data_IF_407461245695
#
_entry.id   IF_407461245695
#
_cell.length_a   1.000
_cell.length_b   1.000
_cell.length_c   1.000
_cell.angle_alpha   90.00
_cell.angle_beta   90.00
_cell.angle_gamma   90.00
#
_symmetry.space_group_name_H-M   'P 1'
#
loop_
_entity.id
_entity.type
_entity.pdbx_description
1 polymer ?
#
# COMPACT_ATOMS: atom_id res chain seq x y z
N UNK A 1 -15.39 -3.56 -3.44
CA UNK A 1 -14.44 -2.69 -2.51
C UNK A 1 -14.78 -1.45 -3.07
N UNK A 2 -15.04 -1.23 -5.13
CA UNK A 2 -15.17 0.45 -5.66
C UNK A 2 -16.40 0.27 -5.90
N UNK A 3 -17.32 0.11 -5.58
CA UNK A 3 -18.88 -0.07 -6.20
C UNK A 3 -19.87 1.25 -4.60
N UNK A 4 -19.28 1.32 -3.60
CA UNK A 4 -19.92 2.24 -2.29
C UNK A 4 -18.50 2.76 -1.76
N UNK A 5 -18.79 4.15 -0.87
CA UNK A 5 -18.10 4.67 -0.15
C UNK A 5 -17.90 3.84 1.03
N UNK A 6 -16.49 3.89 1.23
CA UNK A 6 -16.11 3.16 2.73
C UNK A 6 -15.66 4.62 3.68
N UNK A 7 -16.83 5.41 4.02
CA UNK A 7 -16.32 6.75 5.09
C UNK A 7 -17.13 6.43 6.25
N UNK A 8 -18.19 6.10 6.48
CA UNK A 8 -18.99 5.72 7.62
C UNK A 8 -17.94 4.76 8.31
N UNK A 9 -18.24 4.94 9.83
CA UNK A 9 -18.26 3.62 10.66
C UNK A 9 -18.58 2.21 10.58
N UNK A 10 -19.80 1.90 9.94
CA UNK A 10 -20.72 0.87 9.29
C UNK A 10 -20.17 0.42 7.70
N UNK A 11 -19.46 1.98 6.67
CA UNK A 11 -18.91 1.06 5.60
C UNK A 11 -17.73 0.82 5.93
N UNK A 12 -16.48 0.97 7.17
CA UNK A 12 -15.49 0.77 7.07
C UNK A 12 -15.58 -0.40 7.75
N UNK A 13 -16.63 -0.95 8.80
CA UNK A 13 -16.62 -2.20 9.41
C UNK A 13 -17.00 -3.33 8.35
N UNK A 14 -17.78 -2.93 7.10
CA UNK A 14 -17.85 -3.65 6.37
C UNK A 14 -16.66 -4.15 5.45
N UNK A 15 -15.68 -3.39 5.17
CA UNK A 15 -14.86 -2.93 4.29
C UNK A 15 -13.72 -3.56 5.35
N UNK A 16 -13.04 -3.71 6.33
CA UNK A 16 -12.79 -4.24 7.32
C UNK A 16 -13.02 -6.26 6.66
N UNK A 17 -14.15 -6.51 7.30
CA UNK A 17 -14.74 -7.72 6.98
C UNK A 17 -14.36 -8.46 5.94
N UNK A 18 -14.39 -7.97 4.71
CA UNK A 18 -14.19 -8.25 3.22
C UNK A 18 -12.75 -8.15 3.18
N UNK A 19 -11.64 -7.35 3.44
CA UNK A 19 -10.68 -7.55 3.61
C UNK A 19 -9.84 -9.02 4.02
N UNK A 20 -10.53 -8.74 5.35
CA UNK A 20 -10.13 -10.11 6.41
C UNK A 20 -10.36 -11.37 5.48
N UNK A 21 -11.39 -11.62 5.51
CA UNK A 21 -12.19 -12.74 4.26
C UNK A 21 -10.87 -13.08 3.11
N UNK A 22 -10.74 -11.87 2.12
CA UNK A 22 -9.67 -12.30 0.94
C UNK A 22 -8.29 -12.53 1.79
N UNK A 23 -7.72 -11.66 2.48
CA UNK A 23 -6.32 -12.26 3.47
C UNK A 23 -6.88 -14.21 3.75
N UNK A 24 -7.29 -14.13 3.98
CA UNK A 24 -7.95 -15.34 4.83
C UNK A 24 -7.74 -16.63 3.43
N UNK A 25 -8.79 -16.29 2.17
CA UNK A 25 -8.41 -16.80 1.33
C UNK A 25 -7.56 -17.09 0.54
N UNK A 26 -6.56 -15.76 0.31
CA UNK A 26 -5.43 -16.21 0.42
C UNK A 26 -4.60 -16.77 0.88
N UNK A 27 -4.77 -17.21 2.08
CA UNK A 27 -4.13 -18.18 3.50
C UNK A 27 -3.73 -17.44 4.55
N UNK A 28 -3.62 -16.17 4.31
CA UNK A 28 -2.82 -15.20 5.37
C UNK A 28 -4.34 -14.71 6.47
N UNK A 29 -4.73 -15.59 7.42
CA UNK A 29 -5.50 -15.08 8.46
C UNK A 29 -5.55 -13.77 8.93
N UNK A 30 -6.21 -12.95 9.24
CA UNK A 30 -6.07 -11.11 9.04
C UNK A 30 -6.57 -11.24 10.84
N UNK A 31 -5.56 -10.24 10.97
CA UNK A 31 -6.22 -9.95 12.83
C UNK A 31 -6.59 -8.20 12.34
N UNK A 32 -7.63 -7.55 13.53
CA UNK A 32 -7.43 -6.03 13.94
C UNK A 32 -6.82 -5.89 14.91
N UNK A 33 -6.04 -4.64 14.33
CA UNK A 33 -5.24 -3.63 15.10
C UNK A 33 -6.37 -2.22 15.44
N UNK A 34 -7.05 -2.17 16.52
CA UNK A 34 -7.90 -1.56 16.89
C UNK A 34 -7.81 -0.20 17.49
N UNK A 35 -7.92 1.13 17.49
CA UNK A 35 -7.59 2.34 17.80
C UNK A 35 -9.12 3.06 18.34
N UNK A 36 -8.76 4.26 19.03
CA UNK A 36 -9.91 5.17 18.98
C UNK A 36 -10.82 5.24 18.33
N UNK A 37 -10.95 4.86 17.18
CA UNK A 37 -11.98 5.75 15.94
C UNK A 37 -12.08 4.53 14.99
N UNK A 38 -11.23 3.04 14.66
CA UNK A 38 -11.55 2.51 14.26
C UNK A 38 -10.56 1.34 14.22
N UNK A 39 -10.03 0.40 13.09
CA UNK A 39 -9.34 -0.78 12.77
C UNK A 39 -8.54 -0.78 11.41
N UNK A 40 -7.46 -0.95 11.80
CA UNK A 40 -6.39 -1.33 10.60
C UNK A 40 -6.80 -2.63 10.50
N UNK A 41 -6.37 -3.55 9.26
CA UNK A 41 -6.24 -5.02 9.35
C UNK A 41 -4.84 -5.31 9.11
N UNK A 42 -4.41 -6.56 9.52
CA UNK A 42 -3.48 -6.35 9.29
C UNK A 42 -3.34 -8.32 9.23
N UNK A 43 -1.86 -8.52 8.66
CA UNK A 43 -2.12 -10.54 8.81
C UNK A 43 0.02 -10.31 8.30
N UNK A 44 0.29 -10.95 8.99
CA UNK A 44 1.61 -11.52 9.35
C UNK A 44 2.21 -12.33 8.49
N UNK A 45 3.31 -12.67 7.32
CA UNK A 45 3.50 -13.61 6.42
C UNK A 45 4.99 -14.13 7.17
N UNK A 46 4.78 -15.24 7.84
CA UNK A 46 6.30 -15.93 8.05
C UNK A 46 7.12 -15.79 7.27
N UNK A 47 8.61 -15.28 7.91
CA UNK A 47 9.77 -15.96 7.18
C UNK A 47 10.10 -17.48 7.12
N UNK A 48 10.57 -18.34 6.13
CA UNK A 48 11.03 -19.78 6.10
C UNK A 48 12.44 -19.84 6.49
N UNK A 49 12.77 -19.02 6.02
CA UNK A 49 14.44 -19.14 6.37
C UNK A 49 15.22 -18.03 7.31
N UNK A 50 15.46 -18.43 8.13
CA UNK A 50 16.27 -16.86 9.17
C UNK A 50 15.24 -16.18 9.98
N UNK A 51 15.80 -14.97 10.44
CA UNK A 51 15.06 -14.55 10.90
C UNK A 51 15.38 -12.92 10.80
N UNK A 52 15.25 -12.42 9.21
CA UNK A 52 15.67 -10.62 9.31
C UNK A 52 14.29 -10.04 9.85
N UNK A 53 15.17 -8.95 9.88
CA UNK A 53 13.78 -7.45 10.16
C UNK A 53 12.89 -7.44 8.85
N UNK A 54 12.01 -7.57 10.12
CA UNK A 54 10.17 -7.16 9.74
C UNK A 54 10.14 -6.28 8.36
N UNK A 55 9.03 -6.49 7.46
CA UNK A 55 9.09 -5.75 6.03
C UNK A 55 7.77 -5.36 5.95
N UNK A 56 6.96 -4.13 6.27
CA UNK A 56 5.72 -3.96 5.98
C UNK A 56 5.75 -3.15 4.90
N UNK A 57 4.27 -4.13 4.54
CA UNK A 57 3.72 -3.44 3.04
C UNK A 57 2.24 -2.58 2.95
N UNK A 58 1.57 -1.77 3.11
CA UNK A 58 -0.28 -1.29 3.45
C UNK A 58 -0.24 -0.59 2.23
N UNK A 59 -1.96 -0.09 2.69
CA UNK A 59 -2.29 0.85 1.81
C UNK A 59 -3.82 1.25 2.41
N UNK A 60 -4.35 2.55 2.36
CA UNK A 60 -5.67 2.63 3.15
C UNK A 60 -6.63 1.61 2.61
N UNK A 61 -8.04 1.78 3.38
CA UNK A 61 -9.06 1.17 2.18
C UNK A 61 -10.37 2.12 2.98
N UNK A 62 -10.21 3.14 3.51
CA UNK A 62 -11.23 4.34 3.71
C UNK A 62 -11.32 5.32 2.56
N UNK A 63 -12.16 5.78 2.57
CA UNK A 63 -12.39 6.85 1.19
C UNK A 63 -12.97 7.84 1.91
N UNK A 64 -13.15 9.24 0.99
CA UNK A 64 -13.62 10.44 1.69
C UNK A 64 -15.56 10.04 1.18
N UNK A 65 -16.16 10.74 2.21
CA UNK A 65 -17.12 10.79 1.76
C UNK A 65 -18.10 10.87 0.15
N UNK A 66 -19.12 10.19 -0.31
CA UNK A 66 -19.41 10.18 -1.36
C UNK A 66 -18.54 9.88 -2.68
N UNK A 67 -17.13 9.47 -2.14
CA UNK A 67 -16.06 8.63 -3.04
C UNK A 67 -16.41 7.12 -3.05
N UNK A 68 -16.46 6.52 -4.28
CA UNK A 68 -16.42 4.90 -4.32
C UNK A 68 -14.33 4.72 -3.79
N UNK A 69 -14.33 5.57 -4.57
CA UNK A 69 -12.69 5.22 -4.06
C UNK A 69 -12.25 4.32 -4.81
N UNK A 70 -12.07 4.25 -5.91
CA UNK A 70 -11.79 2.69 -7.17
C UNK A 70 -10.19 3.03 -6.74
N UNK A 71 -9.74 4.50 -7.48
CA UNK A 71 -8.18 4.70 -7.46
C UNK A 71 -7.69 5.08 -6.16
N UNK A 72 -8.81 5.95 -5.24
CA UNK A 72 -8.53 6.54 -4.08
C UNK A 72 -8.98 5.36 -2.94
N UNK A 73 -8.10 4.54 -2.44
CA UNK A 73 -7.37 3.64 -2.82
C UNK A 73 -7.81 2.00 -2.87
N UNK A 74 -8.20 2.58 -3.11
CA UNK A 74 -8.72 0.36 -3.51
C UNK A 74 -7.95 0.08 -4.07
N UNK A 75 -7.15 0.65 -5.50
CA UNK A 75 -5.96 0.35 -6.07
C UNK A 75 -4.93 -0.12 -5.41
N UNK A 76 -4.41 0.80 -4.87
CA UNK A 76 -3.23 0.61 -3.64
C UNK A 76 -3.92 -0.74 -2.73
N UNK A 77 -5.09 -1.16 -2.23
CA UNK A 77 -5.23 -2.84 -1.27
C UNK A 77 -5.24 -3.41 -2.57
N UNK A 78 -5.51 -3.62 -3.61
CA UNK A 78 -5.78 -4.17 -4.89
C UNK A 78 -4.08 -4.51 -5.33
N UNK A 79 -2.82 -3.91 -5.03
CA UNK A 79 -1.72 -4.21 -5.33
C UNK A 79 -1.28 -4.74 -3.60
N UNK A 80 -1.40 -4.55 -2.50
CA UNK A 80 -1.36 -5.16 -1.39
C UNK A 80 -1.58 -6.19 -1.05
N UNK A 81 -2.97 -6.92 -2.12
CA UNK A 81 -3.47 -8.03 -1.95
C UNK A 81 -2.67 -8.80 -2.84
N UNK A 82 -2.46 -8.52 -4.19
CA UNK A 82 -2.46 -9.18 -4.99
C UNK A 82 -0.64 -9.56 -4.65
N UNK A 83 0.33 -8.45 -4.24
CA UNK A 83 1.58 -9.12 -3.40
C UNK A 83 1.52 -10.21 -1.77
N UNK A 84 0.64 -10.10 -1.21
CA UNK A 84 -0.02 -11.03 -0.59
C UNK A 84 -0.04 -12.31 -0.74
N UNK A 85 -0.78 -12.42 -2.33
CA UNK A 85 -1.51 -13.54 -2.78
C UNK A 85 0.03 -14.08 -3.63
N UNK A 86 1.15 -13.71 -4.47
CA UNK A 86 2.18 -13.93 -4.79
C UNK A 86 3.17 -14.24 -3.91
N UNK A 87 3.34 -14.00 -2.71
CA UNK A 87 4.13 -14.30 -1.56
C UNK A 87 3.66 -16.09 -0.75
N UNK A 88 2.41 -16.15 -1.30
CA UNK A 88 2.07 -17.81 -1.06
C UNK A 88 3.14 -18.63 -2.07
N UNK A 89 3.41 -18.31 -3.13
CA UNK A 89 4.06 -19.04 -3.57
C UNK A 89 5.61 -18.85 -3.90
N UNK A 90 6.02 -18.18 -2.82
CA UNK A 90 7.27 -17.56 -2.50
C UNK A 90 8.18 -18.59 -1.44
N UNK A 91 8.46 -19.76 -1.75
CA UNK A 91 9.33 -20.81 -0.69
C UNK A 91 10.21 -20.17 -0.17
N UNK A 92 11.21 -19.78 -0.41
CA UNK A 92 11.92 -18.59 0.48
C UNK A 92 12.51 -17.48 1.49
N UNK A 93 11.59 -17.41 1.88
CA UNK A 93 11.66 -15.97 2.75
C UNK A 93 12.68 -15.85 3.89
N UNK A 94 13.14 -14.96 3.81
CA UNK A 94 14.68 -14.30 5.22
C UNK A 94 13.85 -13.49 6.02
N UNK A 95 12.71 -12.93 5.69
CA UNK A 95 11.86 -11.71 6.09
C UNK A 95 10.61 -12.13 6.33
N UNK A 96 10.05 -11.67 7.13
CA UNK A 96 8.82 -11.61 8.09
C UNK A 96 7.97 -10.34 6.92
N UNK A 97 6.80 -10.54 6.34
CA UNK A 97 6.15 -9.51 5.77
C UNK A 97 4.81 -9.19 6.30
N UNK A 98 4.86 -8.03 6.84
CA UNK A 98 3.27 -7.67 7.33
C UNK A 98 2.89 -6.74 6.41
N UNK A 99 1.09 -7.08 6.21
CA UNK A 99 0.67 -6.53 5.20
C UNK A 99 0.10 -5.42 6.30
N UNK A 100 -0.50 -4.42 5.88
CA UNK A 100 -1.28 -3.54 6.74
C UNK A 100 -2.58 -2.91 5.64
N UNK A 101 -3.55 -3.37 6.03
CA UNK A 101 -4.64 -2.32 5.29
C UNK A 101 -4.91 -0.97 6.61
N UNK A 102 -5.09 0.47 6.59
CA UNK A 102 -4.99 1.38 7.13
C UNK A 102 -6.71 1.88 7.04
N UNK A 103 -6.65 1.90 8.18
CA UNK A 103 -8.18 3.18 8.21
C UNK A 103 -7.97 4.15 8.75
N UNK A 104 -8.44 5.17 8.31
CA UNK A 104 -8.60 6.44 8.60
C UNK A 104 -7.57 7.32 7.79
N UNK A 105 -7.06 7.03 6.85
CA UNK A 105 -6.15 7.98 6.68
C UNK A 105 -6.56 9.23 5.98
N UNK A 106 -7.86 9.07 5.58
CA UNK A 106 -8.57 10.77 4.83
C UNK A 106 -9.32 11.44 6.07
N UNK A 107 -9.33 11.00 7.27
CA UNK A 107 -9.33 11.85 8.05
C UNK A 107 -7.75 12.27 9.06
N UNK A 108 -6.70 12.02 8.47
CA UNK A 108 -5.60 12.62 8.96
C UNK A 108 -4.47 11.41 9.32
N UNK A 109 -4.39 10.40 8.69
CA UNK A 109 -3.63 9.13 8.89
C UNK A 109 -3.80 8.30 10.22
N UNK A 110 -4.96 8.10 10.60
CA UNK A 110 -5.13 7.63 12.15
C UNK A 110 -5.13 6.75 12.17
N UNK A 111 -4.87 5.47 11.42
CA UNK A 111 -5.09 3.97 11.14
C UNK A 111 -3.40 4.00 11.59
N UNK A 112 -2.54 4.75 10.40
CA UNK A 112 -1.24 4.00 10.30
C UNK A 112 -0.70 4.67 11.46
N UNK A 113 -1.01 6.35 11.69
CA UNK A 113 -0.62 6.62 13.23
C UNK A 113 -0.79 5.99 14.68
N UNK A 114 -1.59 5.41 14.58
CA UNK A 114 -1.72 4.28 15.71
C UNK A 114 -1.14 3.00 15.27
N UNK A 115 -0.93 2.62 14.02
CA UNK A 115 0.06 1.55 14.50
C UNK A 115 1.63 1.36 14.49
N UNK A 116 1.96 2.61 13.44
CA UNK A 116 3.34 3.17 13.39
C UNK A 116 3.94 2.76 15.38
N UNK A 117 3.69 3.18 16.00
CA UNK A 117 3.96 3.46 17.46
C UNK A 117 4.47 1.53 18.15
N UNK A 118 3.34 1.08 17.69
CA UNK A 118 3.45 -0.62 17.57
C UNK A 118 4.59 -1.17 17.80
N UNK A 119 5.25 -0.87 16.54
CA UNK A 119 6.57 -1.02 16.00
C UNK A 119 7.88 -0.28 16.32
N UNK A 120 9.15 -1.17 16.25
CA UNK A 120 10.34 -1.08 16.30
C UNK A 120 11.19 0.03 15.40
N UNK A 121 11.35 0.83 14.66
CA UNK A 121 12.46 1.28 13.73
C UNK A 121 13.38 0.24 13.36
N UNK A 122 14.21 -0.33 14.67
CA UNK A 122 15.70 -1.24 14.41
C UNK A 122 15.11 -2.76 14.26
N UNK A 123 13.46 -3.06 14.55
CA UNK A 123 13.23 -4.23 13.61
C UNK A 123 12.52 -4.22 12.26
N UNK A 124 12.45 -3.21 12.35
CA UNK A 124 11.47 -3.00 10.54
C UNK A 124 12.44 -2.76 9.56
N UNK A 125 12.80 -3.54 8.29
CA UNK A 125 13.58 -3.15 6.87
C UNK A 125 13.44 -2.02 6.41
N UNK A 126 11.89 -2.12 6.20
CA UNK A 126 11.62 -1.30 4.72
C UNK A 126 9.88 -0.79 5.34
N UNK A 127 9.06 0.31 5.01
CA UNK A 127 7.85 0.14 5.14
C UNK A 127 7.79 0.92 3.87
N UNK A 128 6.59 0.22 2.92
CA UNK A 128 6.25 0.55 2.08
C UNK A 128 4.43 1.12 1.55
N UNK A 129 4.30 1.98 1.50
CA UNK A 129 2.96 2.39 1.29
C UNK A 129 2.37 2.74 0.26
N UNK A 130 1.24 1.91 -0.24
CA UNK A 130 0.81 2.23 -1.74
C UNK A 130 -0.27 3.43 -1.69
N UNK A 131 -0.44 4.13 -2.58
CA UNK A 131 -1.98 5.20 -2.44
C UNK A 131 -2.06 5.50 -4.14
N UNK A 132 -3.38 5.51 -4.15
CA UNK A 132 -3.60 6.03 -6.17
C UNK A 132 -2.75 5.49 -7.20
N UNK A 133 -2.81 4.49 -7.76
CA UNK A 133 -1.57 3.60 -8.18
C UNK A 133 -3.03 3.24 -9.62
N UNK A 134 -3.47 3.67 -9.83
CA UNK A 134 -4.56 3.45 -11.17
C UNK A 134 -5.07 4.56 -12.26
N UNK A 135 -4.24 5.04 -12.77
CA UNK A 135 -4.42 6.58 -13.39
C UNK A 135 -3.08 6.89 -14.18
N UNK A 136 -2.97 6.57 -15.46
CA UNK A 136 -1.97 6.72 -16.32
C UNK A 136 -2.59 7.32 -17.72
N UNK A 137 -2.84 8.67 -18.16
CA UNK A 137 -3.53 9.38 -18.99
C UNK A 137 -2.70 9.18 -19.83
N UNK A 138 -1.32 9.81 -19.94
CA UNK A 138 -0.71 10.32 -21.20
C UNK A 138 0.47 8.83 -21.44
N UNK A 139 0.35 7.64 -21.02
CA UNK A 139 0.50 6.27 -21.43
C UNK A 139 2.17 6.37 -20.82
N UNK A 140 3.08 7.40 -20.32
CA UNK A 140 4.40 7.14 -19.96
C UNK A 140 5.02 5.86 -18.54
N UNK A 141 3.81 4.92 -18.09
CA UNK A 141 3.98 4.36 -17.43
C UNK A 141 4.95 4.99 -15.77
N UNK A 142 4.57 6.20 -15.59
CA UNK A 142 5.96 6.90 -14.53
C UNK A 142 4.88 6.91 -13.54
N UNK A 143 5.42 6.54 -12.03
CA UNK A 143 5.04 6.67 -10.67
C UNK A 143 5.88 7.52 -10.02
N UNK A 144 5.54 8.31 -8.82
CA UNK A 144 6.31 9.00 -8.06
C UNK A 144 6.66 8.21 -6.47
N UNK A 145 8.02 8.66 -6.27
CA UNK A 145 8.59 7.96 -4.85
C UNK A 145 7.79 8.88 -3.93
N UNK A 146 7.03 8.76 -2.79
CA UNK A 146 6.87 9.92 -1.92
C UNK A 146 8.01 9.91 -0.70
N UNK A 147 8.95 10.59 -0.94
CA UNK A 147 10.12 10.79 0.50
C UNK A 147 10.68 9.88 0.82
N UNK A 148 10.67 8.88 -0.37
CA UNK A 148 11.93 7.77 -0.06
C UNK A 148 13.27 7.62 0.80
N UNK A 149 13.83 7.02 1.83
CA UNK A 149 15.31 6.69 2.13
C UNK A 149 15.95 6.53 0.59
N UNK A 150 17.28 6.46 0.72
CA UNK A 150 18.22 6.35 -0.49
C UNK A 150 17.98 5.19 -0.32
N UNK A 151 18.37 4.34 -0.03
CA UNK A 151 18.27 2.50 -0.17
C UNK A 151 17.04 2.26 -0.54
N UNK A 152 15.55 2.69 -0.18
CA UNK A 152 14.39 1.83 -0.63
C UNK A 152 14.44 2.82 -1.98
N UNK A 153 14.89 4.21 -2.32
CA UNK A 153 14.96 4.66 -3.46
C UNK A 153 15.84 3.93 -4.53
N UNK A 154 16.73 3.28 -4.16
CA UNK A 154 17.83 2.65 -5.27
C UNK A 154 17.21 0.87 -5.47
N UNK A 155 16.28 0.17 -4.52
CA UNK A 155 15.60 -0.63 -4.80
C UNK A 155 14.47 -0.44 -5.38
N UNK A 156 13.36 0.56 -5.69
CA UNK A 156 12.53 0.38 -6.59
C UNK A 156 13.50 1.04 -7.72
N UNK A 157 14.25 1.75 -8.11
CA UNK A 157 15.00 1.95 -9.18
C UNK A 157 15.32 0.76 -9.91
N UNK A 158 15.90 -0.34 -9.07
CA UNK A 158 16.43 -1.51 -9.70
C UNK A 158 15.14 -2.29 -10.43
N UNK A 159 14.12 -2.42 -9.39
CA UNK A 159 12.61 -3.20 -9.32
C UNK A 159 11.94 -2.84 -10.82
N UNK A 160 12.44 -1.23 -11.16
CA UNK A 160 11.40 -0.09 -12.35
C UNK A 160 11.85 -0.91 -13.54
N UNK A 161 13.21 -1.13 -13.07
CA UNK A 161 14.33 -1.44 -14.73
C UNK A 161 13.90 -3.14 -15.22
N UNK A 162 13.63 -3.99 -13.95
CA UNK A 162 13.58 -4.95 -14.47
C UNK A 162 11.52 -5.41 -14.94
N UNK A 163 10.72 -4.29 -14.49
CA UNK A 163 9.45 -4.72 -14.66
C UNK A 163 9.21 -3.24 -15.92
N UNK A 164 9.92 -2.07 -16.30
CA UNK A 164 9.70 -1.47 -17.11
C UNK A 164 9.07 -0.01 -16.89
N UNK A 165 8.76 0.16 -15.28
CA UNK A 165 8.20 1.13 -15.04
C UNK A 165 9.22 2.10 -15.10
N UNK A 166 8.46 3.54 -15.05
CA UNK A 166 9.38 4.95 -14.79
C UNK A 166 9.03 5.77 -13.32
N UNK A 167 10.07 6.23 -12.85
CA UNK A 167 9.78 6.87 -11.39
C UNK A 167 10.66 7.88 -11.30
N UNK A 168 9.91 8.92 -10.56
CA UNK A 168 10.15 10.33 -10.46
C UNK A 168 10.30 9.94 -8.97
N UNK A 169 10.96 11.04 -8.06
CA UNK A 169 10.80 11.25 -6.85
C UNK A 169 10.60 12.43 -6.39
N UNK A 170 9.71 12.30 -5.87
CA UNK A 170 8.92 13.83 -5.06
C UNK A 170 9.28 13.61 -3.42
N UNK A 171 9.04 15.18 -2.73
CA UNK A 171 9.26 15.62 -1.23
C UNK A 171 7.66 15.33 -0.73
N UNK A 172 6.76 14.86 -1.24
CA UNK A 172 5.25 14.93 -1.19
C UNK A 172 4.90 14.00 0.13
N UNK A 173 4.15 14.38 0.95
CA UNK A 173 3.78 14.59 2.37
C UNK A 173 2.25 14.22 2.49
N UNK A 174 1.59 13.62 3.30
CA UNK A 174 0.12 13.27 3.51
C UNK A 174 -0.44 11.93 3.25
N UNK A 175 0.32 11.07 3.16
CA UNK A 175 -0.09 9.68 2.89
C UNK A 175 0.45 8.58 4.02
N UNK A 176 0.21 7.40 4.33
CA UNK A 176 0.69 6.97 5.07
C UNK A 176 1.86 6.56 5.67
N UNK A 177 2.93 6.56 4.85
CA UNK A 177 4.53 6.58 4.81
C UNK A 177 4.66 7.80 5.74
N UNK A 178 3.85 8.78 6.10
CA UNK A 178 4.52 10.11 6.83
C UNK A 178 4.69 9.57 8.34
N UNK A 179 3.71 8.71 8.55
CA UNK A 179 3.34 8.18 9.63
C UNK A 179 4.73 7.44 10.49
N UNK A 180 5.07 6.95 9.70
CA UNK A 180 6.54 5.93 9.95
C UNK A 180 7.44 6.87 9.68
N UNK A 181 7.54 7.50 8.33
CA UNK A 181 8.75 8.68 8.47
C UNK A 181 9.12 9.35 9.73
N UNK A 182 8.32 9.91 10.13
CA UNK A 182 8.19 11.11 11.36
C UNK A 182 8.83 10.46 12.91
N UNK A 183 8.66 8.99 12.98
CA UNK A 183 9.14 7.86 13.93
C UNK A 183 10.48 7.38 13.43
N UNK A 184 11.34 7.58 12.21
CA UNK A 184 12.89 7.49 11.69
C UNK A 184 12.37 5.89 11.21
N UNK A 185 11.10 5.41 11.11
CA UNK A 185 11.44 4.01 10.03
C UNK A 185 11.94 4.61 8.36
N UNK A 186 12.53 3.56 7.76
CA UNK A 186 13.07 3.56 6.56
C UNK A 186 11.47 3.39 5.60
N UNK A 187 10.92 4.25 5.18
CA UNK A 187 9.99 4.68 4.82
C UNK A 187 9.49 5.40 3.43
N UNK A 188 8.54 4.65 2.40
CA UNK A 188 8.42 5.23 1.18
C UNK A 188 6.87 5.18 0.99
N UNK A 189 6.58 6.36 0.45
CA UNK A 189 5.01 6.03 -0.67
C UNK A 189 5.06 5.93 -2.05
N UNK A 190 4.28 4.95 -2.93
CA UNK A 190 4.46 4.89 -4.17
C UNK A 190 3.43 5.61 -4.45
N UNK A 191 2.61 6.16 -5.58
CA UNK A 191 1.51 6.79 -5.80
C UNK A 191 2.00 6.97 -7.66
N UNK A 192 0.73 7.39 -7.94
CA UNK A 192 0.68 8.20 -9.61
C UNK A 192 1.07 9.03 -9.80
N UNK A 193 1.25 9.76 -11.02
CA UNK A 193 2.14 11.21 -10.94
C UNK A 193 1.46 12.15 -10.05
N UNK A 194 0.91 12.46 -8.72
CA UNK A 194 0.34 13.15 -8.13
C UNK A 194 1.09 14.95 -7.98
N UNK A 195 2.53 14.82 -8.00
CA UNK A 195 3.03 15.81 -8.53
C UNK A 195 3.52 16.30 -10.08
N UNK A 196 3.84 15.39 -10.67
CA UNK A 196 4.30 15.73 -12.00
C UNK A 196 2.97 16.21 -12.88
N UNK A 197 1.63 15.79 -12.23
CA UNK A 197 0.63 16.55 -13.13
C UNK A 197 -0.36 15.53 -13.82
N UNK A 198 0.11 14.03 -13.89
CA UNK A 198 -1.01 13.27 -14.65
C UNK A 198 -1.67 12.33 -13.21
N UNK A 199 -2.41 12.78 -12.38
CA UNK A 199 -3.04 12.11 -11.42
C UNK A 199 -4.51 12.53 -11.32
N UNK A 200 -5.15 11.39 -11.31
CA UNK A 200 -6.72 11.17 -11.27
C UNK A 200 -7.54 12.25 -11.29
N UNK A 201 -8.40 12.87 -12.02
CA UNK A 201 -8.53 13.82 -12.13
C UNK A 201 -10.53 13.77 -11.10
N UNK A 202 -10.45 12.28 -10.99
CA UNK A 202 -11.82 11.73 -10.53
C UNK A 202 -11.66 11.78 -8.69
N UNK A 203 -10.27 11.77 -8.15
CA UNK A 203 -9.64 12.09 -6.91
C UNK A 203 -11.28 12.57 -5.97
N UNK A 204 -11.27 11.93 -4.90
CA UNK A 204 -11.94 12.43 -4.09
C UNK A 204 -13.63 12.48 -4.52
N UNK A 205 -14.22 12.45 -5.62
CA UNK A 205 -15.47 12.57 -6.78
C UNK A 205 -16.52 11.31 -6.54
N UNK A 206 -17.70 11.41 -6.70
CA UNK A 206 -18.33 9.69 -7.24
C UNK A 206 -17.86 9.67 -8.36
N UNK A 207 -17.56 9.75 -9.12
CA UNK A 207 -16.62 9.59 -10.58
C UNK A 207 -15.89 8.51 -10.24
N UNK A 208 -14.90 8.52 -8.84
CA UNK A 208 -13.75 8.05 -8.86
C UNK A 208 -14.17 6.30 -8.71
N UNK A 209 -14.70 5.46 -10.22
CA UNK A 209 -15.54 4.45 -10.12
C UNK A 209 -13.95 3.39 -10.80
N UNK A 210 -14.49 2.37 -10.89
CA UNK A 210 -13.75 0.97 -11.63
C UNK A 210 -13.51 1.18 -13.08
N UNK A 211 -14.55 2.08 -13.73
CA UNK A 211 -14.53 2.73 -15.09
C UNK A 211 -13.18 3.62 -15.01
N UNK A 212 -12.86 4.07 -14.36
CA UNK A 212 -11.56 5.09 -14.44
C UNK A 212 -10.03 4.51 -14.30
N UNK A 213 -10.25 3.21 -13.91
CA UNK A 213 -9.10 2.37 -13.29
C UNK A 213 -8.22 2.11 -15.01
N UNK A 214 -7.38 2.54 -14.76
CA UNK A 214 -6.61 2.05 -15.84
C UNK A 214 -5.49 0.57 -15.35
N UNK A 215 -6.46 -0.86 -15.73
CA UNK A 215 -5.61 -1.54 -15.44
C UNK A 215 -4.39 -2.41 -15.66
N UNK A 216 -4.16 -2.27 -17.13
CA UNK A 216 -2.29 -2.30 -17.49
C UNK A 216 -1.50 -1.61 -16.39
N UNK A 217 -1.48 -0.42 -15.79
CA UNK A 217 -0.83 0.81 -14.99
C UNK A 217 -1.24 -0.01 -14.02
N UNK A 218 -2.46 -0.55 -13.01
CA UNK A 218 -2.20 -1.09 -11.90
C UNK A 218 -1.38 -2.13 -11.91
N UNK A 219 -1.27 -3.10 -12.84
CA UNK A 219 -1.00 -4.26 -12.78
C UNK A 219 0.77 -4.26 -12.85
N UNK A 220 1.12 -2.93 -13.43
CA UNK A 220 2.15 -2.48 -13.52
C UNK A 220 2.94 -2.39 -11.63
N UNK A 221 2.14 -1.23 -11.65
CA UNK A 221 2.17 -1.11 -10.16
C UNK A 221 2.52 -2.55 -9.31
N UNK A 222 1.92 -3.35 -8.93
CA UNK A 222 1.84 -4.23 -8.44
C UNK A 222 2.87 -5.56 -8.57
N UNK A 223 3.12 -5.49 -10.25
CA UNK A 223 4.57 -5.77 -10.48
C UNK A 223 6.18 -5.54 -9.61
N UNK A 224 5.79 -3.61 -9.90
CA UNK A 224 6.97 -3.35 -8.97
C UNK A 224 7.45 -3.78 -7.64
N UNK A 225 5.71 -3.33 -6.57
CA UNK A 225 6.29 -3.59 -5.31
C UNK A 225 6.47 -5.25 -5.31
N UNK A 226 5.67 -6.02 -6.10
CA UNK A 226 6.03 -7.29 -5.68
C UNK A 226 7.72 -7.33 -6.27
N UNK A 227 8.49 -7.11 -6.88
CA UNK A 227 10.00 -7.02 -7.42
C UNK A 227 10.66 -6.43 -6.52
N UNK A 228 10.42 -4.85 -5.79
CA UNK A 228 11.19 -4.80 -4.58
C UNK A 228 10.98 -5.99 -3.42
N UNK A 229 10.14 -6.27 -2.98
CA UNK A 229 9.74 -7.29 -1.72
C UNK A 229 10.18 -8.58 -2.02
N UNK A 230 10.68 -9.01 -3.67
CA UNK A 230 11.14 -10.23 -3.67
C UNK A 230 12.34 -10.13 -3.14
N UNK A 231 12.96 -9.04 -3.73
CA UNK A 231 14.50 -8.71 -3.64
C UNK A 231 14.89 -8.59 -1.97
N UNK A 232 13.73 -7.75 -1.16
CA UNK A 232 14.21 -7.69 0.18
C UNK A 232 14.00 -9.31 0.94
N UNK A 233 12.82 -10.06 0.32
CA UNK A 233 13.31 -11.65 1.28
C UNK A 233 13.71 -12.61 0.79
N UNK A 234 14.40 -12.29 -0.48
CA UNK A 234 15.56 -13.67 -1.09
C UNK A 234 16.83 -13.78 0.15
N UNK A 235 16.70 -14.74 -0.13
CA UNK A 235 18.42 -15.57 0.49
C UNK A 235 19.42 -14.64 -0.20
#
# INVERSE_FOLDING_TARGET
>A
MTTAPRATTTQRTAARTYLMNQLATIGWPAQLHTYTTGANVYATIPATMGSGDEILVGAHFDTVTNSPGANDNASGVAVVLAVARYLVDVPCRTAPVTIVLFDGEENGLLGSRAYAPTKTAANIRAVHTIDQVAWDQDNDLRFELELPTTGLEAEYRAAAQVVGAQLTTTITQGTDHEAFRERGFDAIGLTEEYVGGDTSPYRHTPQDTSATVDTPYLVLAAKLTAQVLISEVAP
#
